data_IF_515232950296
#
_entry.id   IF_515232950296
#
_cell.length_a   1.000
_cell.length_b   1.000
_cell.length_c   1.000
_cell.angle_alpha   90.00
_cell.angle_beta   90.00
_cell.angle_gamma   90.00
#
_symmetry.space_group_name_H-M   'P 1'
#
loop_
_entity.id
_entity.type
_entity.pdbx_description
1 polymer ?
#
# COMPACT_ATOMS: atom_id res chain seq x y z
N UNK A 1 12.65 18.63 -1.12
CA UNK A 1 13.24 19.27 0.27
C UNK A 1 14.05 20.43 -0.04
N UNK A 2 13.99 21.07 1.15
CA UNK A 2 14.57 22.37 1.04
C UNK A 2 15.97 22.20 2.02
N UNK A 3 17.13 23.10 1.60
CA UNK A 3 18.15 23.11 2.49
C UNK A 3 18.85 22.09 3.18
N UNK A 4 18.78 20.92 2.42
CA UNK A 4 19.22 19.25 2.51
C UNK A 4 20.69 19.41 2.82
N UNK A 5 21.31 20.44 1.95
CA UNK A 5 23.03 20.45 1.95
C UNK A 5 23.25 21.17 3.60
N UNK A 6 22.31 21.52 4.57
CA UNK A 6 22.61 22.76 5.59
C UNK A 6 22.19 21.57 6.59
N UNK A 7 23.10 22.55 7.61
CA UNK A 7 22.89 22.23 9.04
C UNK A 7 21.41 21.79 9.50
N UNK A 8 20.44 23.02 9.08
CA UNK A 8 19.31 22.94 9.25
C UNK A 8 17.93 22.66 8.09
N UNK A 9 18.23 20.82 7.95
CA UNK A 9 17.19 20.64 6.57
C UNK A 9 15.40 20.62 7.19
N UNK A 10 14.46 21.15 6.14
CA UNK A 10 13.48 21.24 6.31
C UNK A 10 12.76 20.73 5.17
N UNK A 11 11.58 20.12 5.78
CA UNK A 11 10.32 20.08 5.17
C UNK A 11 9.06 20.88 4.99
N UNK A 12 8.53 20.72 4.48
CA UNK A 12 7.24 21.81 3.76
C UNK A 12 6.51 21.41 2.77
N UNK A 13 5.05 21.50 3.28
CA UNK A 13 3.88 20.88 3.19
C UNK A 13 3.94 21.53 1.99
N UNK A 14 3.57 20.80 0.58
CA UNK A 14 3.48 21.28 -0.55
C UNK A 14 2.09 21.05 -1.47
N UNK A 15 1.32 20.25 -0.41
CA UNK A 15 0.10 19.57 -1.00
C UNK A 15 -0.20 18.90 -0.06
N UNK A 16 -1.94 18.93 0.45
CA UNK A 16 -2.39 17.84 1.24
C UNK A 16 -3.57 17.39 0.10
N UNK A 17 -3.79 16.09 0.31
CA UNK A 17 -4.84 15.30 -0.56
C UNK A 17 -5.87 14.56 0.10
N UNK A 18 -7.11 15.08 -0.41
CA UNK A 18 -7.90 14.30 0.69
C UNK A 18 -8.31 12.71 0.20
N UNK A 19 -8.49 11.63 1.00
CA UNK A 19 -8.63 10.33 0.26
C UNK A 19 -9.87 10.56 -0.51
N UNK A 20 -10.15 9.73 -0.98
CA UNK A 20 -11.61 9.32 -1.45
C UNK A 20 -12.58 8.80 -0.42
N UNK A 21 -12.12 8.14 0.77
CA UNK A 21 -12.46 7.81 1.67
C UNK A 21 -12.34 7.60 3.16
N UNK A 22 -12.72 7.03 4.30
CA UNK A 22 -12.12 7.90 5.61
C UNK A 22 -11.24 5.70 5.81
N UNK A 23 -10.74 6.01 6.83
CA UNK A 23 -10.06 5.07 6.67
C UNK A 23 -8.51 4.47 6.43
N UNK A 24 -7.73 5.64 6.18
CA UNK A 24 -6.40 5.29 5.22
C UNK A 24 -5.56 4.29 6.70
N UNK A 25 -5.57 3.14 5.34
CA UNK A 25 -4.52 2.18 6.30
C UNK A 25 -3.03 2.26 5.79
N UNK A 26 -2.80 2.19 4.31
CA UNK A 26 -1.47 2.23 3.87
C UNK A 26 -1.43 3.28 2.59
N UNK A 27 -0.59 3.44 2.55
CA UNK A 27 0.33 3.96 1.26
C UNK A 27 1.18 3.60 0.96
N UNK A 28 1.91 3.06 -0.75
CA UNK A 28 3.43 2.36 -0.77
C UNK A 28 3.27 2.72 -2.36
N UNK A 29 4.64 2.69 -2.90
CA UNK A 29 4.81 3.52 -4.37
C UNK A 29 4.68 1.99 -5.12
N UNK A 30 4.07 2.37 -5.90
CA UNK A 30 4.12 1.26 -7.29
C UNK A 30 5.47 1.33 -8.27
N UNK A 31 6.59 0.15 -7.56
CA UNK A 31 7.46 0.08 -8.51
C UNK A 31 7.92 0.69 -10.08
N UNK A 32 8.57 1.87 -10.30
CA UNK A 32 8.52 1.69 -11.98
C UNK A 32 7.71 2.60 -12.54
N UNK A 33 7.16 3.36 -11.34
CA UNK A 33 5.71 3.98 -12.12
C UNK A 33 5.30 5.59 -10.81
N UNK A 34 4.80 6.63 -11.71
CA UNK A 34 4.20 7.80 -11.06
C UNK A 34 3.11 7.40 -9.72
N UNK A 35 2.88 6.25 -9.87
CA UNK A 35 1.55 6.07 -8.98
C UNK A 35 2.10 5.11 -7.83
N UNK A 36 0.77 5.19 -6.55
CA UNK A 36 1.01 4.79 -5.25
C UNK A 36 -0.37 3.95 -5.32
N UNK A 37 0.21 2.79 -4.42
CA UNK A 37 -1.36 1.65 -4.24
C UNK A 37 -1.32 2.64 -2.57
N UNK A 38 -2.87 2.93 -2.67
CA UNK A 38 -3.50 3.11 -1.20
C UNK A 38 -4.98 2.31 -0.61
N UNK A 39 -4.47 2.34 0.30
CA UNK A 39 -5.81 0.93 0.81
C UNK A 39 -6.40 2.03 1.89
N UNK A 40 -7.72 1.74 1.71
CA UNK A 40 -9.29 2.52 3.02
C UNK A 40 -9.47 1.40 3.51
N UNK A 41 -10.65 1.86 4.08
CA UNK A 41 -11.23 1.21 4.79
C UNK A 41 -12.38 0.02 3.73
N UNK A 42 -12.89 0.44 2.99
CA UNK A 42 -13.76 -0.22 2.00
C UNK A 42 -12.96 -0.78 0.61
N UNK A 43 -12.25 0.27 0.35
CA UNK A 43 -11.32 -0.24 -1.53
C UNK A 43 -9.76 0.57 -1.54
N UNK A 44 -9.81 -0.51 -2.24
CA UNK A 44 -8.08 0.06 -2.65
C UNK A 44 -7.94 0.80 -3.95
N UNK A 45 -6.82 1.80 -3.69
CA UNK A 45 -6.67 3.01 -5.22
C UNK A 45 -5.31 2.95 -5.57
N UNK A 46 -4.87 3.50 -6.91
CA UNK A 46 -4.30 3.68 -7.62
C UNK A 46 -4.35 5.06 -7.03
N UNK A 47 -2.88 5.90 -6.82
CA UNK A 47 -3.12 7.54 -7.08
C UNK A 47 -2.06 7.98 -7.75
N UNK A 48 -2.28 8.75 -8.39
CA UNK A 48 -1.00 9.14 -9.38
C UNK A 48 -0.52 10.38 -8.91
N UNK A 49 0.85 10.40 -8.45
CA UNK A 49 1.12 11.95 -8.12
C UNK A 49 1.12 13.06 -8.54
N UNK A 50 1.19 12.67 -10.50
CA UNK A 50 1.34 13.89 -11.25
C UNK A 50 -0.15 14.50 -11.60
N UNK A 51 -0.87 13.74 -11.37
CA UNK A 51 -2.39 13.85 -11.99
C UNK A 51 -3.09 14.36 -10.28
N UNK A 52 -3.04 13.74 -9.64
CA UNK A 52 -3.21 14.40 -8.36
C UNK A 52 -4.56 13.20 -8.24
N UNK A 53 -4.72 12.12 -8.76
CA UNK A 53 -6.30 11.77 -9.33
C UNK A 53 -6.04 9.81 -8.37
N UNK A 54 -7.33 9.53 -7.97
CA UNK A 54 -7.64 8.23 -7.56
C UNK A 54 -8.23 7.22 -8.79
N UNK A 55 -7.87 6.45 -8.76
CA UNK A 55 -8.39 5.24 -9.82
C UNK A 55 -8.69 3.92 -8.69
N UNK A 56 -9.69 2.93 -8.96
CA UNK A 56 -9.71 1.80 -7.95
C UNK A 56 -8.77 0.96 -8.82
N UNK A 57 -7.91 0.60 -7.65
CA UNK A 57 -7.01 -0.57 -8.11
C UNK A 57 -7.55 -2.02 -8.74
N UNK A 58 -7.04 -2.26 -10.11
CA UNK A 58 -7.76 -2.96 -11.04
C UNK A 58 -8.02 -4.61 -10.29
N UNK A 59 -7.43 -5.04 -9.46
CA UNK A 59 -7.41 -6.03 -8.63
C UNK A 59 -8.11 -6.19 -7.37
N UNK A 60 -8.00 -4.93 -6.99
CA UNK A 60 -8.50 -5.08 -5.49
C UNK A 60 -9.41 -4.00 -5.17
N UNK A 61 -9.99 -3.36 -6.13
CA UNK A 61 -10.66 -2.07 -6.10
C UNK A 61 -11.83 -2.26 -5.30
N UNK A 62 -12.31 -3.54 -4.93
CA UNK A 62 -13.24 -3.81 -4.44
C UNK A 62 -13.26 -4.24 -2.91
N UNK A 63 -11.83 -4.64 -2.43
CA UNK A 63 -11.55 -5.13 -1.55
C UNK A 63 -11.85 -4.61 -0.17
N UNK A 64 -12.15 -4.90 0.87
CA UNK A 64 -12.47 -4.40 2.07
C UNK A 64 -11.58 -4.94 2.91
N UNK A 65 -11.09 -3.82 4.50
CA UNK A 65 -10.18 -3.84 5.17
C UNK A 65 -8.84 -4.11 4.69
N UNK A 66 -8.48 -3.87 3.47
CA UNK A 66 -7.36 -4.37 3.02
C UNK A 66 -5.95 -3.35 3.90
N UNK A 67 -5.33 -3.92 4.51
CA UNK A 67 -4.10 -3.05 5.74
C UNK A 67 -3.07 -2.99 4.97
N UNK A 68 -2.72 -3.67 3.74
CA UNK A 68 -1.44 -3.13 3.24
C UNK A 68 -1.52 -3.74 2.05
N UNK A 69 -1.03 -3.03 0.50
CA UNK A 69 -0.17 -3.57 -0.67
C UNK A 69 0.96 -3.34 -0.46
N UNK A 70 1.91 -4.19 -1.37
CA UNK A 70 3.53 -3.81 -1.94
C UNK A 70 3.71 -4.87 -3.23
N UNK A 71 4.32 -4.19 -3.76
CA UNK A 71 4.78 -5.08 -4.96
C UNK A 71 6.21 -5.24 -5.11
N UNK A 72 6.87 -6.61 -5.78
CA UNK A 72 8.33 -6.43 -5.91
C UNK A 72 8.65 -5.81 -6.71
N UNK A 73 9.62 -4.69 -7.10
CA UNK A 73 9.78 -3.87 -8.09
C UNK A 73 10.29 -5.02 -9.33
N UNK A 74 10.98 -6.10 -9.41
CA UNK A 74 11.58 -6.93 -9.91
C UNK A 74 10.74 -7.97 -10.92
N UNK A 75 10.12 -8.71 -10.20
CA UNK A 75 9.19 -9.74 -10.67
C UNK A 75 7.54 -9.40 -10.47
N UNK A 76 7.27 -8.67 -9.71
CA UNK A 76 5.93 -7.61 -10.28
C UNK A 76 5.09 -8.20 -9.17
N UNK A 77 5.49 -9.29 -8.26
CA UNK A 77 4.56 -10.22 -7.85
C UNK A 77 4.10 -9.22 -6.44
N UNK A 78 3.00 -9.28 -6.45
CA UNK A 78 2.27 -8.06 -4.96
C UNK A 78 2.18 -9.41 -4.24
N UNK A 79 2.10 -8.62 -2.82
CA UNK A 79 1.70 -9.12 -1.56
C UNK A 79 0.63 -8.10 -1.11
N UNK A 80 -0.77 -8.56 -0.36
CA UNK A 80 -1.44 -7.79 0.31
C UNK A 80 -2.20 -8.56 1.56
N UNK A 81 -1.79 -7.26 2.62
CA UNK A 81 -2.59 -7.91 4.04
C UNK A 81 -4.09 -8.25 4.22
N UNK A 82 -4.78 -8.45 4.02
CA UNK A 82 -6.47 -8.35 4.36
C UNK A 82 -7.15 -9.09 5.69
N UNK A 83 -7.41 -8.12 6.87
CA UNK A 83 -7.73 -8.67 7.98
C UNK A 83 -8.78 -9.32 7.98
N UNK A 84 -8.98 -10.13 9.07
CA UNK A 84 -10.05 -11.64 8.49
C UNK A 84 -11.16 -11.28 10.22
N UNK A 85 -12.64 -11.11 9.44
CA UNK A 85 -13.72 -11.25 10.60
C UNK A 85 -13.49 -10.20 11.02
N UNK A 86 -13.62 -9.89 12.70
CA UNK A 86 -13.69 -8.83 13.10
C UNK A 86 -12.46 -7.99 13.40
N UNK A 87 -10.97 -8.81 12.97
CA UNK A 87 -9.86 -8.37 13.50
C UNK A 87 -9.16 -7.63 12.59
N UNK A 88 -8.21 -6.50 13.00
CA UNK A 88 -7.72 -5.63 12.24
C UNK A 88 -6.33 -6.45 11.60
N UNK A 89 -6.05 -7.36 11.68
CA UNK A 89 -5.19 -8.44 10.84
C UNK A 89 -5.49 -9.85 10.62
N UNK A 90 -4.74 -10.68 9.87
CA UNK A 90 -4.97 -12.00 9.71
C UNK A 90 -3.95 -12.72 9.45
N UNK A 91 -4.08 -14.14 9.74
CA UNK A 91 -2.65 -15.23 10.02
C UNK A 91 -2.33 -15.44 8.21
N UNK A 92 -2.51 -14.70 7.42
CA UNK A 92 -2.64 -15.19 5.81
C UNK A 92 -2.39 -14.11 5.05
N UNK A 93 -1.19 -14.13 4.34
CA UNK A 93 -0.64 -13.35 3.61
C UNK A 93 -0.91 -14.11 2.22
N UNK A 94 -1.32 -12.79 1.36
CA UNK A 94 -2.29 -13.06 0.48
C UNK A 94 -1.21 -12.44 -1.01
N UNK A 95 -1.01 -13.55 -2.09
CA UNK A 95 -0.26 -12.62 -3.25
C UNK A 95 -1.25 -12.90 -4.48
N UNK A 96 -0.62 -12.16 -5.54
CA UNK A 96 -1.11 -11.93 -7.04
C UNK A 96 0.32 -11.86 -7.85
N UNK A 97 0.11 -12.79 -8.41
CA UNK A 97 1.05 -12.98 -10.23
C UNK A 97 2.65 -13.12 -9.36
N UNK A 98 2.51 -14.59 -9.35
CA UNK A 98 1.52 -15.75 -9.11
C UNK A 98 0.98 -15.64 -7.82
N UNK A 99 -0.54 -16.48 -7.97
CA UNK A 99 -1.63 -16.37 -6.89
C UNK A 99 -1.27 -17.44 -5.67
N UNK A 100 -0.98 -16.97 -4.88
CA UNK A 100 -0.55 -17.94 -3.24
C UNK A 100 -0.98 -17.64 -2.27
N UNK A 101 -1.83 -18.07 -1.09
CA UNK A 101 -1.42 -17.94 0.14
C UNK A 101 -0.26 -18.54 1.00
N UNK A 102 0.00 -17.95 2.16
CA UNK A 102 0.81 -18.01 2.96
C UNK A 102 0.35 -17.81 4.66
N UNK A 103 0.18 -18.81 5.26
CA UNK A 103 -0.81 -18.78 6.62
C UNK A 103 0.39 -19.31 7.51
N UNK A 104 0.87 -18.63 8.42
CA UNK A 104 1.13 -18.25 9.75
C UNK A 104 0.40 -18.64 10.72
N UNK A 105 -0.23 -19.92 11.48
CA UNK A 105 -1.28 -20.12 12.62
C UNK A 105 -0.59 -19.19 13.51
N UNK A 106 -1.61 -18.28 15.03
CA UNK A 106 -1.20 -17.96 15.72
C UNK A 106 -0.42 -16.63 15.30
N UNK A 107 0.11 -16.10 14.09
CA UNK A 107 0.55 -15.24 13.69
C UNK A 107 -0.24 -14.01 13.04
N UNK A 108 0.01 -12.86 13.98
CA UNK A 108 -0.87 -11.53 13.27
C UNK A 108 -0.05 -10.47 12.55
N UNK A 109 -0.78 -10.65 11.18
CA UNK A 109 -0.53 -9.81 10.39
C UNK A 109 -0.80 -8.52 9.73
N UNK A 110 -0.62 -7.54 10.47
CA UNK A 110 -1.14 -6.45 9.83
C UNK A 110 -0.63 -5.54 8.59
N UNK A 111 0.88 -6.04 8.22
CA UNK A 111 1.91 -5.13 6.97
C UNK A 111 2.54 -6.33 6.59
N UNK A 112 2.14 -6.48 5.24
CA UNK A 112 3.56 -7.37 4.42
C UNK A 112 4.39 -6.12 3.44
N UNK A 113 6.26 -6.49 3.31
CA UNK A 113 6.89 -5.63 2.21
C UNK A 113 7.42 -6.22 1.74
N UNK A 114 7.51 -6.06 0.75
CA UNK A 114 8.73 -6.62 -0.01
C UNK A 114 10.18 -6.44 0.53
N UNK A 115 11.38 -7.27 1.18
CA UNK A 115 12.42 -6.82 1.82
C UNK A 115 13.62 -6.97 0.24
N UNK A 116 13.39 -5.93 -0.59
CA UNK A 116 14.30 -6.33 -1.57
C UNK A 116 15.70 -5.73 -0.78
N UNK A 117 16.65 -5.84 -1.64
CA UNK A 117 18.17 -5.37 -1.64
C UNK A 117 17.94 -4.28 -3.29
N UNK A 118 18.69 -2.80 -2.62
CA UNK A 118 18.94 -2.07 -4.35
C UNK A 118 19.35 -2.28 -5.73
#
# INVERSE_FOLDING_TARGET
>A
MRDWQTSKPRLQRVSTIALPESGGHDLQPLPGSALLCVTTENHCWLFDRAARTFVRHPALGDLRHVKSISVHPVTRQLVYVQAEGPNWWTECLRFLNPDKDICTPAEQHYKARWNVRP
#
